data_IF_497510026774
#
_entry.id   IF_497510026774
#
_cell.length_a   1.000
_cell.length_b   1.000
_cell.length_c   1.000
_cell.angle_alpha   90.00
_cell.angle_beta   90.00
_cell.angle_gamma   90.00
#
_symmetry.space_group_name_H-M   'P 1'
#
loop_
_entity.id
_entity.type
_entity.pdbx_description
1 polymer ?
#
# COMPACT_ATOMS: atom_id res chain seq x y z
N UNK A 1 -16.96 22.11 -1.43
CA UNK A 1 -15.67 22.57 -1.75
C UNK A 1 -15.51 20.92 -2.78
N UNK A 2 -15.65 21.19 -4.45
CA UNK A 2 -15.75 19.69 -5.15
C UNK A 2 -14.24 19.10 -4.97
N UNK A 3 -13.98 17.85 -4.69
CA UNK A 3 -13.38 17.18 -4.73
C UNK A 3 -12.79 17.11 -5.85
N UNK A 4 -11.95 17.36 -6.38
CA UNK A 4 -11.36 16.75 -7.94
C UNK A 4 -10.78 15.33 -7.80
N UNK A 5 -11.67 15.33 -8.72
CA UNK A 5 -11.95 14.12 -8.67
C UNK A 5 -10.18 13.48 -9.30
N UNK A 6 -9.88 12.41 -8.87
CA UNK A 6 -8.61 12.13 -9.79
C UNK A 6 -8.36 11.31 -11.34
N UNK A 7 -8.70 12.20 -11.96
CA UNK A 7 -9.11 11.94 -13.34
C UNK A 7 -8.05 11.02 -14.19
N UNK A 8 -6.47 11.26 -13.78
CA UNK A 8 -5.50 10.44 -14.03
C UNK A 8 -5.42 8.59 -13.89
N UNK A 9 -5.85 8.64 -12.43
CA UNK A 9 -5.97 7.75 -11.64
C UNK A 9 -7.53 6.69 -12.25
N UNK A 10 -8.21 7.26 -12.46
CA UNK A 10 -9.45 7.17 -12.54
C UNK A 10 -9.69 6.26 -13.89
N UNK A 11 -8.76 7.39 -15.14
CA UNK A 11 -8.54 6.50 -16.40
C UNK A 11 -8.09 5.20 -16.32
N UNK A 12 -6.79 5.73 -16.03
CA UNK A 12 -5.84 4.15 -15.47
C UNK A 12 -6.57 2.72 -14.90
N UNK A 13 -7.26 3.38 -14.28
CA UNK A 13 -7.73 1.99 -13.50
C UNK A 13 -8.76 1.41 -14.41
N UNK A 14 -9.70 2.39 -14.92
CA UNK A 14 -10.81 1.74 -16.10
C UNK A 14 -10.40 1.46 -17.56
N UNK A 15 -9.42 2.10 -17.60
CA UNK A 15 -8.43 1.16 -18.91
C UNK A 15 -8.31 -0.19 -18.49
N UNK A 16 -7.27 -0.18 -17.27
CA UNK A 16 -7.07 -1.43 -16.56
C UNK A 16 -7.65 -2.82 -16.56
N UNK A 17 -9.04 -2.43 -16.01
CA UNK A 17 -10.10 -3.05 -16.07
C UNK A 17 -10.61 -3.87 -17.54
N UNK A 18 -10.75 -2.49 -18.14
CA UNK A 18 -11.48 -3.00 -19.62
C UNK A 18 -10.40 -3.87 -20.35
N UNK A 19 -9.19 -3.79 -20.55
CA UNK A 19 -8.09 -4.35 -20.53
C UNK A 19 -8.26 -5.31 -20.35
N UNK A 20 -8.50 -5.95 -18.72
CA UNK A 20 -8.19 -7.09 -18.23
C UNK A 20 -9.32 -8.36 -18.82
N UNK A 21 -10.66 -7.58 -19.48
CA UNK A 21 -12.11 -8.13 -19.77
C UNK A 21 -11.41 -8.83 -21.54
N UNK A 22 -10.58 -7.89 -22.35
CA UNK A 22 -10.85 -8.01 -23.71
C UNK A 22 -9.23 -8.70 -23.26
N UNK A 23 -9.78 -10.36 -24.47
CA UNK A 23 -9.33 -11.16 -24.88
C UNK A 23 -8.27 -11.41 -26.23
N UNK A 24 -8.31 -10.15 -26.77
CA UNK A 24 -8.05 -10.06 -28.17
C UNK A 24 -6.14 -9.27 -27.90
N UNK A 25 -5.77 -9.14 -26.83
CA UNK A 25 -4.93 -7.57 -26.80
C UNK A 25 -3.64 -8.32 -26.00
N UNK A 26 -2.56 -8.42 -26.70
CA UNK A 26 -1.36 -9.02 -26.56
C UNK A 26 -0.92 -8.44 -25.44
N UNK A 27 0.01 -9.43 -24.11
CA UNK A 27 0.94 -9.35 -23.34
C UNK A 27 1.79 -7.49 -23.26
N UNK A 28 2.32 -7.24 -24.29
CA UNK A 28 3.41 -5.98 -24.93
C UNK A 28 2.28 -4.64 -24.91
N UNK A 29 1.37 -5.09 -25.48
CA UNK A 29 0.20 -4.27 -25.45
C UNK A 29 -0.20 -3.46 -24.53
N UNK A 30 -0.12 -4.54 -23.66
CA UNK A 30 -1.34 -4.29 -21.97
C UNK A 30 0.17 -3.21 -21.25
N UNK A 31 1.64 -3.62 -21.30
CA UNK A 31 2.62 -3.09 -20.38
C UNK A 31 2.22 -1.79 -21.08
N UNK A 32 2.83 -1.72 -22.54
CA UNK A 32 2.85 -0.44 -23.82
C UNK A 32 1.59 0.89 -22.81
N UNK A 33 0.19 0.13 -22.73
CA UNK A 33 -0.89 1.25 -22.49
C UNK A 33 -0.77 1.45 -20.61
N UNK A 34 -0.36 0.66 -19.91
CA UNK A 34 -0.36 0.59 -18.43
C UNK A 34 0.56 1.78 -17.92
N UNK A 35 1.75 0.58 -18.28
CA UNK A 35 3.25 1.44 -17.71
C UNK A 35 3.80 2.35 -18.72
N UNK A 36 3.52 2.51 -19.59
CA UNK A 36 3.94 3.44 -20.77
C UNK A 36 5.92 3.61 -20.49
N UNK A 37 5.94 4.60 -20.15
CA UNK A 37 7.87 5.33 -19.82
C UNK A 37 8.18 3.88 -19.02
N UNK A 38 7.22 3.24 -18.00
CA UNK A 38 7.80 2.70 -17.14
C UNK A 38 8.55 1.24 -17.18
N UNK A 39 8.00 0.52 -18.64
CA UNK A 39 8.70 -0.26 -19.16
C UNK A 39 10.16 -0.53 -19.18
N UNK A 40 10.61 0.59 -19.56
CA UNK A 40 11.88 0.91 -19.21
C UNK A 40 13.12 1.03 -17.95
N UNK A 41 12.23 0.43 -16.76
CA UNK A 41 12.42 0.25 -15.58
C UNK A 41 11.89 1.69 -14.66
N UNK A 42 11.65 0.87 -13.27
CA UNK A 42 10.57 2.15 -12.59
C UNK A 42 12.09 3.12 -11.97
N UNK A 43 13.15 3.19 -11.97
CA UNK A 43 14.31 3.51 -11.05
C UNK A 43 14.64 4.95 -12.10
N UNK A 44 14.09 4.74 -13.21
CA UNK A 44 14.64 6.20 -13.80
C UNK A 44 14.02 7.18 -14.06
N UNK A 45 12.83 6.91 -13.21
CA UNK A 45 11.93 8.19 -13.24
C UNK A 45 11.63 8.65 -11.77
N UNK A 46 11.42 10.18 -11.16
CA UNK A 46 10.68 9.99 -9.91
C UNK A 46 9.64 10.02 -10.27
N UNK A 47 9.00 9.25 -8.85
CA UNK A 47 8.07 8.58 -7.76
C UNK A 47 6.75 10.02 -8.37
N UNK A 48 6.29 10.21 -9.64
CA UNK A 48 5.12 11.30 -9.33
C UNK A 48 3.81 10.79 -9.16
N UNK A 49 2.93 11.25 -9.40
CA UNK A 49 0.95 10.75 -9.60
C UNK A 49 1.27 9.92 -10.98
N UNK A 50 2.08 10.18 -11.36
CA UNK A 50 1.33 9.25 -12.70
C UNK A 50 2.42 7.69 -12.55
N UNK A 51 3.17 7.82 -12.24
CA UNK A 51 4.31 6.84 -12.03
C UNK A 51 3.41 5.69 -11.03
N UNK A 52 3.10 6.12 -10.16
CA UNK A 52 2.25 5.81 -9.01
C UNK A 52 0.75 5.37 -9.04
N UNK A 53 0.09 6.17 -10.38
CA UNK A 53 -1.31 5.55 -10.99
C UNK A 53 -1.07 4.53 -12.07
N UNK A 54 0.13 4.49 -12.39
CA UNK A 54 0.14 3.42 -13.39
C UNK A 54 0.40 1.78 -12.78
N UNK A 55 1.52 1.84 -11.66
CA UNK A 55 2.16 1.26 -11.30
C UNK A 55 0.62 0.09 -10.11
N UNK A 56 -0.26 1.21 -9.72
CA UNK A 56 -1.62 0.39 -9.18
C UNK A 56 -2.30 0.02 -10.21
N UNK A 57 -2.96 0.81 -11.26
CA UNK A 57 -3.59 0.06 -12.37
C UNK A 57 -3.14 -0.91 -12.83
N UNK A 58 -1.63 -1.38 -12.98
CA UNK A 58 -1.27 -2.69 -13.55
C UNK A 58 -1.51 -3.52 -12.41
N UNK A 59 -1.34 -3.29 -11.00
CA UNK A 59 -2.46 -3.95 -9.92
C UNK A 59 -3.44 -4.08 -10.42
N UNK A 60 -4.33 -3.99 -10.58
CA UNK A 60 -5.96 -3.59 -10.57
C UNK A 60 -5.96 -4.63 -12.38
N UNK A 61 -5.02 -4.16 -12.91
CA UNK A 61 -5.33 -5.38 -14.22
C UNK A 61 -5.11 -6.90 -13.86
N UNK A 62 -3.89 -6.72 -13.07
CA UNK A 62 -3.52 -8.15 -12.59
C UNK A 62 -4.95 -9.06 -11.38
N UNK A 63 -6.00 -8.33 -10.79
CA UNK A 63 -6.76 -8.45 -9.90
C UNK A 63 -7.95 -8.93 -10.53
N UNK A 64 -7.95 -8.11 -11.73
CA UNK A 64 -9.42 -8.66 -12.53
C UNK A 64 -9.14 -9.27 -13.84
N UNK A 65 -8.27 -9.44 -14.38
CA UNK A 65 -7.93 -10.51 -15.70
C UNK A 65 -7.94 -11.97 -14.99
N UNK A 66 -8.25 -12.79 -16.14
CA UNK A 66 -8.65 -14.66 -15.78
C UNK A 66 -6.90 -14.46 -15.44
N UNK A 67 -6.71 -15.72 -14.83
CA UNK A 67 -5.47 -16.35 -14.49
C UNK A 67 -4.63 -16.48 -15.36
N UNK A 68 -4.86 -17.13 -16.86
CA UNK A 68 -4.38 -17.15 -18.04
C UNK A 68 -3.62 -16.32 -18.56
N UNK A 69 -3.84 -14.99 -18.08
CA UNK A 69 -3.56 -13.45 -18.36
C UNK A 69 -2.22 -13.15 -17.46
N UNK A 70 -2.50 -13.35 -16.30
CA UNK A 70 -1.35 -13.37 -15.33
C UNK A 70 0.12 -13.47 -15.93
N UNK A 71 0.94 -13.10 -16.65
CA UNK A 71 2.19 -13.19 -17.06
C UNK A 71 3.12 -13.28 -16.21
N UNK A 72 4.01 -14.12 -15.97
CA UNK A 72 5.04 -13.74 -14.94
C UNK A 72 5.68 -12.56 -15.20
N UNK A 73 5.86 -12.07 -16.20
CA UNK A 73 6.79 -10.57 -16.29
C UNK A 73 5.99 -9.76 -16.26
N UNK A 74 5.03 -9.48 -15.98
CA UNK A 74 4.14 -8.37 -15.38
C UNK A 74 4.05 -8.69 -13.82
N UNK A 75 4.24 -9.82 -13.23
CA UNK A 75 3.94 -10.39 -11.97
C UNK A 75 5.34 -10.10 -11.47
N UNK A 76 6.54 -10.27 -11.92
CA UNK A 76 7.75 -9.79 -11.60
C UNK A 76 8.23 -8.88 -11.61
N UNK A 77 7.38 -7.50 -12.87
CA UNK A 77 7.82 -6.27 -12.52
C UNK A 77 7.29 -5.24 -11.28
N UNK A 78 6.33 -6.19 -11.37
CA UNK A 78 5.42 -5.46 -10.08
C UNK A 78 5.71 -5.92 -8.56
N UNK A 79 6.53 -6.81 -8.05
CA UNK A 79 7.16 -6.99 -7.19
C UNK A 79 8.18 -6.27 -7.21
N UNK A 80 9.33 -6.47 -8.10
CA UNK A 80 10.86 -5.70 -8.38
C UNK A 80 10.56 -4.46 -8.20
N UNK A 81 9.28 -3.78 -8.81
CA UNK A 81 9.05 -2.09 -8.26
C UNK A 81 9.08 -2.01 -6.57
N UNK A 82 8.70 -2.72 -5.51
CA UNK A 82 8.65 -2.65 -4.63
C UNK A 82 9.99 -2.45 -3.93
N UNK A 83 10.93 -2.80 -4.06
CA UNK A 83 12.25 -2.81 -3.52
C UNK A 83 12.45 -0.81 -3.73
N UNK A 84 12.56 -0.67 -5.23
CA UNK A 84 12.88 0.05 -6.00
C UNK A 84 11.73 1.45 -5.23
N UNK A 85 11.20 1.15 -4.98
CA UNK A 85 10.11 2.72 -4.23
C UNK A 85 10.71 3.15 -2.88
N UNK A 86 11.95 2.46 -1.93
CA UNK A 86 12.51 3.01 -0.86
C UNK A 86 13.73 3.92 -1.27
N UNK A 87 14.07 4.14 -2.49
CA UNK A 87 15.21 4.92 -3.23
C UNK A 87 14.88 5.76 -3.89
N UNK A 88 13.98 5.70 -4.63
CA UNK A 88 13.41 6.47 -5.69
C UNK A 88 12.89 8.08 -4.69
N UNK A 89 13.18 8.99 -5.65
CA UNK A 89 12.46 10.76 -5.35
C UNK A 89 11.47 10.41 -5.33
N UNK A 90 10.79 10.83 -4.39
CA UNK A 90 8.63 11.17 -4.33
C UNK A 90 9.20 12.24 -4.73
N UNK A 91 8.15 12.45 -5.49
CA UNK A 91 6.82 13.80 -5.76
C UNK A 91 5.82 13.70 -4.69
N UNK A 92 5.62 14.49 -4.12
CA UNK A 92 4.24 15.07 -3.58
C UNK A 92 3.64 16.19 -4.65
N UNK A 93 3.03 15.54 -5.09
CA UNK A 93 2.10 16.33 -6.66
C UNK A 93 0.60 15.23 -6.66
N UNK A 94 0.46 14.75 -5.51
CA UNK A 94 -1.27 14.23 -5.80
C UNK A 94 -1.66 15.31 -5.43
N UNK A 95 -3.30 15.46 -5.76
CA UNK A 95 -4.47 16.41 -5.25
C UNK A 95 -4.50 16.38 -3.83
N UNK A 96 -3.91 17.25 -3.03
CA UNK A 96 -4.24 17.13 -1.81
C UNK A 96 -5.38 16.80 -1.16
N UNK A 97 -5.97 15.90 -0.77
CA UNK A 97 -7.49 15.33 0.42
C UNK A 97 -6.77 16.41 1.45
N UNK A 98 -7.57 17.52 1.97
CA UNK A 98 -7.91 17.25 3.46
C UNK A 98 -7.80 16.94 4.55
N UNK A 99 -8.37 14.93 4.26
CA UNK A 99 -8.31 14.36 5.02
C UNK A 99 -7.36 13.35 5.53
N UNK A 100 -6.20 13.61 4.12
CA UNK A 100 -5.49 12.73 4.36
C UNK A 100 -4.61 12.66 5.40
N UNK A 101 -4.44 11.66 6.39
CA UNK A 101 -3.73 12.17 7.92
C UNK A 101 -2.26 11.33 7.53
N UNK A 102 -2.48 10.38 6.75
CA UNK A 102 -0.75 9.96 6.77
C UNK A 102 0.24 10.55 5.20
N UNK A 103 1.70 9.91 5.33
CA UNK A 103 2.27 10.69 4.25
C UNK A 103 2.06 9.79 3.09
N UNK A 104 2.31 10.43 2.02
CA UNK A 104 2.41 9.82 0.59
C UNK A 104 3.27 8.45 0.32
N UNK A 105 4.18 8.37 1.10
CA UNK A 105 5.07 6.76 1.57
C UNK A 105 3.99 5.55 1.54
N UNK A 106 3.27 6.28 2.83
CA UNK A 106 2.77 5.59 3.94
C UNK A 106 1.70 4.99 2.79
N UNK A 107 0.74 5.66 2.25
CA UNK A 107 -0.63 5.54 1.78
C UNK A 107 -0.39 4.90 0.34
N UNK A 108 0.71 5.16 -0.22
CA UNK A 108 1.37 4.06 -1.51
C UNK A 108 1.59 3.29 -1.32
N UNK A 109 2.65 3.11 -0.36
CA UNK A 109 3.02 1.45 0.04
C UNK A 109 1.98 0.97 0.57
N UNK A 110 1.13 1.08 1.39
CA UNK A 110 -0.20 0.29 1.60
C UNK A 110 -1.04 0.15 0.43
N UNK A 111 -1.21 0.91 -0.31
CA UNK A 111 -2.43 0.50 -1.23
C UNK A 111 -1.59 -0.40 -2.53
N UNK A 112 -0.43 -0.23 -2.70
CA UNK A 112 0.65 -1.11 -3.35
C UNK A 112 0.96 -2.14 -2.99
N UNK A 113 1.05 -2.48 -1.73
CA UNK A 113 1.68 -4.07 -0.81
C UNK A 113 0.41 -4.49 -0.62
N UNK A 114 -0.88 -3.98 -0.82
CA UNK A 114 -2.21 -4.39 -0.47
C UNK A 114 -2.94 -5.42 -1.58
N UNK A 115 -2.36 -4.71 -3.00
CA UNK A 115 -2.56 -4.86 -4.27
C UNK A 115 -1.78 -6.26 -4.55
N UNK A 116 -0.40 -6.51 -4.08
CA UNK A 116 0.47 -7.11 -4.18
C UNK A 116 -0.01 -8.83 -3.47
N UNK A 117 -0.29 -8.57 -1.73
CA UNK A 117 -1.21 -9.08 -1.02
C UNK A 117 -1.84 -10.14 -1.82
N UNK A 118 -2.81 -9.49 -2.54
CA UNK A 118 -4.17 -9.96 -3.37
C UNK A 118 -3.53 -10.80 -4.46
N UNK A 119 -2.94 -10.32 -5.32
CA UNK A 119 -2.31 -11.19 -6.63
C UNK A 119 -1.60 -12.01 -6.20
N UNK A 120 -1.20 -12.14 -4.71
CA UNK A 120 -0.12 -13.24 -4.30
C UNK A 120 -1.02 -14.63 -3.80
N UNK A 121 -2.47 -13.65 -3.03
CA UNK A 121 -3.56 -14.79 -2.67
C UNK A 121 -4.07 -15.53 -3.82
N UNK A 122 -4.37 -14.71 -4.78
CA UNK A 122 -4.91 -15.73 -6.20
C UNK A 122 -4.19 -16.26 -6.89
N UNK A 123 -2.82 -15.89 -6.64
CA UNK A 123 -1.39 -17.06 -7.12
C UNK A 123 -1.53 -18.41 -6.63
N UNK A 124 -2.02 -17.87 -5.45
CA UNK A 124 -1.99 -19.49 -4.46
C UNK A 124 -3.07 -19.98 -4.46
N UNK A 125 -4.73 -19.52 -4.71
CA UNK A 125 -5.37 -20.57 -5.15
C UNK A 125 -5.45 -20.95 -6.85
N UNK A 126 -5.51 -20.27 -7.46
CA UNK A 126 -4.72 -21.02 -8.88
C UNK A 126 -3.04 -21.93 -8.61
N UNK A 127 -2.76 -22.25 -7.74
CA UNK A 127 -1.83 -23.53 -7.76
C UNK A 127 -0.31 -22.60 -8.18
N UNK A 128 -0.17 -21.21 -7.99
CA UNK A 128 0.94 -20.81 -8.91
C UNK A 128 2.30 -20.54 -7.72
N UNK A 129 2.24 -20.89 -7.19
CA UNK A 129 3.27 -21.21 -6.02
C UNK A 129 4.19 -20.17 -5.71
N UNK A 130 5.29 -20.99 -7.47
CA UNK A 130 6.53 -20.16 -7.58
C UNK A 130 6.00 -18.51 -7.30
N UNK A 131 5.15 -18.29 -8.29
CA UNK A 131 4.74 -16.83 -8.66
C UNK A 131 4.50 -16.12 -7.24
N UNK A 132 3.87 -16.36 -6.39
CA UNK A 132 3.53 -16.33 -4.72
C UNK A 132 4.69 -15.58 -4.46
N UNK A 133 5.51 -16.71 -4.47
CA UNK A 133 6.66 -16.53 -3.43
C UNK A 133 7.71 -15.93 -4.10
N UNK A 134 7.71 -16.07 -5.32
CA UNK A 134 8.75 -13.96 -5.71
C UNK A 134 7.74 -12.83 -5.21
N UNK A 135 6.32 -12.54 -5.41
CA UNK A 135 5.91 -11.62 -4.23
C UNK A 135 6.04 -11.32 -2.98
N UNK A 136 5.88 -12.80 -2.14
CA UNK A 136 5.98 -12.85 -0.69
C UNK A 136 7.74 -12.67 -0.37
N UNK A 137 8.01 -13.15 -0.82
CA UNK A 137 9.82 -12.96 -0.66
C UNK A 137 10.31 -11.45 -0.71
N UNK A 138 9.89 -11.05 -2.02
CA UNK A 138 10.14 -9.66 -2.26
C UNK A 138 9.56 -8.33 -1.10
N UNK A 139 8.53 -8.58 -0.55
CA UNK A 139 7.96 -7.67 0.49
C UNK A 139 8.29 -8.04 1.63
N UNK A 140 8.75 -9.52 2.09
CA UNK A 140 9.25 -9.81 3.35
C UNK A 140 10.85 -8.94 3.25
N UNK A 141 11.71 -9.52 2.13
CA UNK A 141 12.96 -8.53 2.05
C UNK A 141 12.97 -7.16 1.58
N UNK A 142 12.01 -6.62 0.92
CA UNK A 142 12.09 -5.37 1.04
C UNK A 142 11.63 -4.64 2.71
N UNK A 143 11.07 -4.88 3.40
CA UNK A 143 10.79 -4.78 4.96
C UNK A 143 11.97 -4.98 5.44
N UNK A 144 12.43 -6.12 5.38
CA UNK A 144 13.95 -6.25 6.05
C UNK A 144 15.13 -5.09 5.87
N UNK A 145 14.80 -5.12 4.19
CA UNK A 145 15.94 -4.22 3.91
C UNK A 145 15.60 -2.78 4.25
N UNK A 146 14.51 -2.08 4.58
CA UNK A 146 14.01 -1.18 4.51
C UNK A 146 14.55 -0.75 6.12
N UNK A 147 14.22 -1.73 7.00
CA UNK A 147 14.49 -1.70 8.54
C UNK A 147 15.96 -1.57 9.06
N UNK A 148 16.74 -2.42 8.31
CA UNK A 148 18.10 -2.18 8.62
C UNK A 148 18.63 -0.91 7.65
N UNK A 149 18.36 -0.36 6.83
CA UNK A 149 18.89 0.72 6.50
C UNK A 149 17.70 2.20 7.89
N UNK A 150 16.94 1.82 8.43
CA UNK A 150 16.51 2.60 9.38
C UNK A 150 17.19 2.47 10.48
N UNK A 151 17.66 1.59 11.01
CA UNK A 151 17.86 1.27 11.95
C UNK A 151 19.52 1.78 11.73
N UNK A 152 20.26 1.46 10.64
CA UNK A 152 21.98 2.14 10.45
C UNK A 152 21.68 3.72 10.35
N UNK A 153 20.71 3.96 9.68
CA UNK A 153 20.86 5.69 9.57
C UNK A 153 20.52 6.19 10.96
N UNK A 154 19.63 5.87 11.87
CA UNK A 154 19.34 6.14 13.24
C UNK A 154 20.42 6.07 14.60
N UNK A 155 20.91 4.84 14.15
CA UNK A 155 21.57 4.24 15.17
C UNK A 155 23.77 4.53 14.53
N UNK A 156 23.78 5.06 13.67
CA UNK A 156 25.00 5.48 12.91
C UNK A 156 25.16 6.80 13.57
N UNK A 157 26.33 7.26 14.65
CA UNK A 157 26.83 8.40 15.44
C UNK A 157 27.54 9.51 14.99
N UNK A 158 27.89 9.01 12.99
CA UNK A 158 28.60 10.28 12.34
C UNK A 158 27.64 10.56 11.62
N UNK A 159 26.58 10.26 11.62
CA UNK A 159 25.32 11.22 10.88
C UNK A 159 23.98 11.14 11.54
N UNK A 160 23.96 11.56 12.81
CA UNK A 160 23.40 11.79 13.63
C UNK A 160 22.48 12.78 13.78
N UNK A 161 23.38 13.68 13.47
CA UNK A 161 22.88 14.92 13.23
C UNK A 161 22.17 15.50 11.56
N UNK A 162 22.58 15.02 11.00
CA UNK A 162 22.61 15.38 9.46
C UNK A 162 21.02 15.17 9.14
N UNK A 163 20.01 16.41 8.69
CA UNK A 163 18.64 16.32 8.69
C UNK A 163 18.25 16.04 7.08
N UNK A 164 19.30 15.91 5.87
CA UNK A 164 18.83 14.91 5.07
C UNK A 164 18.25 13.21 5.33
N UNK A 165 19.56 12.68 6.23
CA UNK A 165 19.48 11.79 6.74
C UNK A 165 17.98 11.02 7.71
N UNK A 166 18.01 12.45 8.78
CA UNK A 166 16.75 12.32 9.55
C UNK A 166 15.71 12.10 8.43
N UNK A 167 15.51 12.53 7.64
CA UNK A 167 13.97 12.75 6.92
C UNK A 167 14.17 11.78 5.82
N UNK A 168 15.31 11.22 5.46
CA UNK A 168 15.07 9.83 4.79
C UNK A 168 14.71 9.05 5.64
N UNK A 169 15.00 8.24 6.80
CA UNK A 169 15.19 7.60 7.79
C UNK A 169 13.29 7.72 7.90
N UNK A 170 12.88 8.84 8.25
CA UNK A 170 11.27 9.11 9.00
C UNK A 170 10.21 8.84 7.19
N UNK A 171 11.04 9.08 6.11
CA UNK A 171 10.46 8.51 4.98
C UNK A 171 10.23 7.26 4.71
N UNK A 172 11.00 6.21 5.21
CA UNK A 172 11.23 4.89 5.35
C UNK A 172 10.51 4.26 6.18
N UNK A 173 10.62 4.84 7.78
CA UNK A 173 9.35 4.66 8.12
C UNK A 173 7.87 4.84 7.98
N UNK A 174 7.66 5.70 7.23
CA UNK A 174 6.07 6.05 6.87
C UNK A 174 6.34 4.80 5.63
N UNK A 175 7.03 4.80 4.86
CA UNK A 175 6.87 3.17 3.74
C UNK A 175 6.49 1.97 4.73
N UNK A 176 7.29 1.77 5.47
CA UNK A 176 7.46 0.63 6.56
C UNK A 176 6.37 0.21 6.98
N UNK A 177 5.50 1.23 7.68
CA UNK A 177 4.48 1.24 8.24
C UNK A 177 3.10 1.12 7.19
N UNK A 178 3.27 1.65 6.07
CA UNK A 178 2.63 1.24 4.87
C UNK A 178 2.59 -0.37 4.55
N UNK A 179 3.86 -0.71 4.57
CA UNK A 179 3.81 -2.22 4.34
C UNK A 179 3.14 -3.48 5.42
N UNK A 180 3.50 -3.04 6.66
CA UNK A 180 3.32 -3.39 7.83
C UNK A 180 1.52 -3.60 7.69
N UNK A 181 1.03 -2.66 7.74
CA UNK A 181 -0.24 -2.20 7.81
C UNK A 181 -1.49 -2.98 6.42
N UNK A 182 -0.31 -3.47 5.66
CA UNK A 182 -1.30 -4.07 4.53
C UNK A 182 -0.59 -5.66 4.54
N UNK A 183 0.56 -6.27 5.10
CA UNK A 183 1.09 -7.22 5.26
C UNK A 183 -0.19 -9.06 4.95
N UNK A 184 0.09 -9.73 4.32
CA UNK A 184 -0.76 -10.80 4.02
C UNK A 184 -2.18 -10.75 4.70
N UNK A 185 -2.94 -9.72 3.42
CA UNK A 185 -4.25 -9.07 3.49
C UNK A 185 -5.05 -9.66 1.88
N UNK A 186 -5.29 -10.24 2.12
CA UNK A 186 -6.61 -10.40 0.73
C UNK A 186 -7.92 -11.02 1.35
N UNK A 187 -8.95 -10.62 -0.31
CA UNK A 187 -10.34 -10.64 0.28
C UNK A 187 -10.74 -12.72 -0.17
N UNK A 188 -11.85 -12.90 0.35
CA UNK A 188 -12.10 -14.61 0.03
C UNK A 188 -12.41 -14.49 -1.55
N UNK A 189 -11.83 -16.00 -2.14
CA UNK A 189 -12.02 -15.94 -3.73
C UNK A 189 -13.08 -15.47 -3.79
N UNK A 190 -13.80 -14.95 -5.41
CA UNK A 190 -14.54 -14.45 -5.50
C UNK A 190 -15.35 -13.14 -5.42
N UNK A 191 -14.85 -12.38 -4.17
CA UNK A 191 -15.39 -11.23 -4.21
C UNK A 191 -14.83 -10.44 -4.53
N UNK A 192 -15.22 -8.71 -4.26
CA UNK A 192 -14.13 -7.35 -5.02
C UNK A 192 -12.81 -7.39 -4.81
N UNK A 193 -12.37 -7.21 -5.50
CA UNK A 193 -10.45 -7.22 -4.65
C UNK A 193 -10.85 -5.88 -3.15
N UNK A 194 -10.21 -6.21 -2.35
CA UNK A 194 -9.60 -5.36 -1.65
C UNK A 194 -9.57 -3.63 -1.70
N UNK A 195 -8.78 -3.55 -2.91
CA UNK A 195 -8.33 -2.01 -3.51
C UNK A 195 -9.23 -1.43 -3.62
N UNK A 196 -10.15 -1.94 -4.67
CA UNK A 196 -11.61 -1.88 -5.26
C UNK A 196 -12.17 -1.38 -4.33
N UNK A 197 -12.32 -1.54 -3.03
CA UNK A 197 -13.38 -0.91 -1.71
C UNK A 197 -12.60 0.47 -1.18
N UNK A 198 -11.57 0.49 -1.75
CA UNK A 198 -10.56 1.70 -0.96
C UNK A 198 -10.65 2.81 -2.72
N UNK A 199 -10.98 2.40 -3.67
CA UNK A 199 -10.80 2.88 -4.93
C UNK A 199 -12.39 2.34 -5.59
N UNK A 200 -13.06 2.73 -5.42
CA UNK A 200 -14.39 1.84 -5.79
C UNK A 200 -14.71 2.08 -7.45
N UNK A 201 -15.15 1.30 -7.67
CA UNK A 201 -15.45 1.29 -9.57
C UNK A 201 -16.97 2.06 -9.74
N UNK A 202 -16.91 3.25 -10.89
CA UNK A 202 -18.24 3.85 -11.10
C UNK A 202 -18.79 2.77 -11.65
N UNK A 203 -18.95 2.15 -12.43
CA UNK A 203 -19.87 1.27 -13.00
C UNK A 203 -20.19 0.28 -11.97
N UNK A 204 -19.66 -0.48 -11.12
CA UNK A 204 -20.42 -0.80 -10.06
C UNK A 204 -21.37 -0.60 -9.45
N UNK A 205 -21.30 0.95 -9.46
CA UNK A 205 -22.32 1.69 -8.70
C UNK A 205 -23.95 1.59 -9.46
N UNK A 206 -23.82 1.11 -10.86
CA UNK A 206 -25.19 1.36 -11.27
C UNK A 206 -25.57 0.32 -11.26
N UNK A 207 -25.35 -1.09 -10.98
CA UNK A 207 -25.63 -2.08 -10.56
C UNK A 207 -26.33 -2.71 -9.59
N UNK A 208 -28.03 -2.23 -9.60
CA UNK A 208 -28.19 -2.05 -8.17
C UNK A 208 -28.67 -3.78 -7.69
N UNK A 209 -28.40 -4.46 -7.83
CA UNK A 209 -28.63 -5.94 -7.59
C UNK A 209 -27.60 -6.25 -5.93
N UNK A 210 -28.47 -6.12 -5.18
CA UNK A 210 -28.51 -6.90 -3.53
C UNK A 210 -26.65 -6.29 -2.95
N UNK A 211 -26.58 -5.54 -2.21
CA UNK A 211 -25.49 -5.60 -1.17
C UNK A 211 -25.06 -6.99 -0.52
N UNK A 212 -24.04 -8.15 -1.42
CA UNK A 212 -23.47 -8.79 -0.66
C UNK A 212 -22.65 -8.38 0.45
N UNK A 213 -23.54 -8.28 1.74
CA UNK A 213 -22.79 -7.61 3.24
C UNK A 213 -21.34 -8.61 3.35
N UNK A 214 -20.68 -8.00 2.10
CA UNK A 214 -19.31 -7.97 2.58
C UNK A 214 -19.03 -7.88 3.73
N UNK A 215 -18.61 -8.32 4.68
CA UNK A 215 -18.66 -7.88 6.43
C UNK A 215 -16.90 -7.64 6.45
N UNK A 216 -16.33 -6.85 5.71
CA UNK A 216 -15.32 -6.22 5.61
C UNK A 216 -15.09 -4.34 5.60
N UNK A 217 -14.53 -4.63 6.74
CA UNK A 217 -14.27 -3.47 7.54
C UNK A 217 -12.45 -3.48 7.52
N UNK A 218 -12.04 -1.83 7.27
CA UNK A 218 -10.88 -0.90 7.69
C UNK A 218 -11.24 -1.14 9.37
N UNK A 219 -10.62 -1.67 10.24
CA UNK A 219 -10.22 -1.60 11.22
C UNK A 219 -9.01 -0.35 11.58
N UNK A 220 -9.33 0.87 12.15
CA UNK A 220 -8.20 1.71 12.68
C UNK A 220 -8.04 0.90 14.05
N UNK A 221 -6.77 0.83 14.36
CA UNK A 221 -6.55 0.40 15.87
C UNK A 221 -6.81 1.16 16.81
N UNK A 222 -7.48 2.25 16.43
CA UNK A 222 -8.30 3.68 17.67
C UNK A 222 -9.85 2.70 17.53
N UNK A 223 -10.09 2.01 16.30
CA UNK A 223 -11.49 1.59 16.69
C UNK A 223 -11.82 0.17 17.44
N UNK A 224 -10.60 -0.97 17.47
CA UNK A 224 -10.07 -1.99 17.55
C UNK A 224 -9.63 -1.97 19.41
N UNK A 225 -8.50 -0.92 19.70
CA UNK A 225 -8.37 -0.44 21.10
C UNK A 225 -9.51 0.22 22.61
N UNK A 226 -10.39 1.44 21.39
CA UNK A 226 -11.50 1.80 21.95
C UNK A 226 -12.77 0.80 21.88
N UNK A 227 -12.88 -0.40 21.28
CA UNK A 227 -13.78 -1.31 21.49
C UNK A 227 -13.90 -1.94 22.46
N UNK A 228 -13.30 -2.11 23.30
CA UNK A 228 -12.94 -2.84 24.44
C UNK A 228 -13.31 -1.27 25.27
N UNK A 229 -13.24 0.26 25.34
CA UNK A 229 -13.33 1.05 26.07
C UNK A 229 -14.78 2.22 25.28
N UNK A 230 -15.72 1.80 25.31
CA UNK A 230 -17.02 2.34 24.36
C UNK A 230 -16.90 3.48 24.22
N UNK A 231 -17.55 3.44 22.99
CA UNK A 231 -18.38 4.97 22.21
C UNK A 231 -17.19 5.96 21.34
N UNK A 232 -17.34 5.04 20.31
CA UNK A 232 -18.02 6.71 19.27
C UNK A 232 -18.61 6.08 17.88
N UNK A 233 -19.61 7.13 17.54
CA UNK A 233 -20.72 6.24 17.49
C UNK A 233 -20.57 6.21 16.15
N UNK A 234 -20.97 5.02 15.26
CA UNK A 234 -21.35 5.16 13.77
C UNK A 234 -22.70 5.71 13.10
N UNK A 235 -22.64 6.88 12.70
CA UNK A 235 -23.05 8.06 12.14
C UNK A 235 -24.12 6.97 11.13
N UNK A 236 -25.04 6.91 10.71
CA UNK A 236 -25.53 6.08 10.01
C UNK A 236 -25.90 6.85 8.41
N UNK A 237 -25.28 7.89 8.12
CA UNK A 237 -24.86 8.54 7.29
C UNK A 237 -23.86 8.70 6.27
N UNK A 238 -22.35 8.15 7.00
CA UNK A 238 -21.22 8.14 6.74
C UNK A 238 -20.95 6.59 5.86
N UNK A 239 -22.23 5.67 6.78
CA UNK A 239 -22.25 4.30 5.62
C UNK A 239 -22.16 4.20 4.58
N UNK A 240 -22.95 5.26 4.12
CA UNK A 240 -23.38 5.47 2.56
C UNK A 240 -22.09 6.24 1.95
N UNK A 241 -21.27 6.96 2.47
CA UNK A 241 -20.51 7.81 1.68
C UNK A 241 -19.45 6.89 0.20
N UNK A 242 -19.29 6.69 -0.64
CA UNK A 242 -18.44 6.08 -1.41
C UNK A 242 -16.87 6.35 -1.38
N UNK A 243 -16.58 7.66 -0.15
CA UNK A 243 -15.20 7.97 -0.19
C UNK A 243 -14.33 7.22 1.79
N UNK A 244 -16.11 6.84 2.10
CA UNK A 244 -15.20 6.60 3.48
C UNK A 244 -14.01 5.75 3.61
N UNK A 245 -14.34 4.70 3.02
CA UNK A 245 -13.01 3.33 3.01
C UNK A 245 -11.63 4.41 2.44
N UNK A 246 -12.10 4.91 1.73
CA UNK A 246 -10.73 5.86 0.69
C UNK A 246 -10.30 7.19 2.74
N UNK A 247 -11.24 7.73 3.00
CA UNK A 247 -10.79 8.95 3.97
C UNK A 247 -10.17 7.70 5.17
N UNK A 248 -10.81 6.56 5.19
CA UNK A 248 -9.86 5.35 6.96
C UNK A 248 -8.64 4.87 6.34
N UNK A 249 -8.88 4.34 4.76
CA UNK A 249 -7.27 3.79 4.23
C UNK A 249 -6.34 5.20 4.64
N UNK A 250 -6.33 6.69 4.94
CA UNK A 250 -5.54 7.80 4.91
C UNK A 250 -5.50 7.67 6.16
N UNK A 251 -6.19 6.91 7.21
CA UNK A 251 -5.85 7.65 8.64
C UNK A 251 -4.49 6.51 9.15
N UNK A 252 -3.79 6.50 10.33
CA UNK A 252 -2.81 6.15 10.80
C UNK A 252 -3.77 4.59 11.45
N UNK A 253 -2.79 3.63 11.83
CA UNK A 253 -2.86 2.44 12.16
C UNK A 253 -4.25 1.47 11.43
N UNK A 254 -4.66 1.95 10.23
CA UNK A 254 -5.36 0.87 9.48
C UNK A 254 -5.14 -0.37 8.49
N UNK A 255 -5.94 -0.90 9.05
CA UNK A 255 -5.76 -2.20 8.25
C UNK A 255 -6.65 -3.19 8.04
N UNK A 256 -7.09 -4.09 7.09
CA UNK A 256 -8.00 -4.91 6.26
C UNK A 256 -8.66 -5.64 7.48
N UNK A 257 -10.16 -6.15 8.08
CA UNK A 257 -10.65 -6.90 9.06
C UNK A 257 -11.11 -7.93 8.36
N UNK A 258 -10.15 -8.88 7.95
CA UNK A 258 -10.97 -9.85 6.42
C UNK A 258 -10.39 -10.89 7.04
N UNK A 259 -11.09 -12.24 6.64
CA UNK A 259 -10.64 -13.79 6.35
C UNK A 259 -9.86 -13.47 5.10
N UNK A 260 -8.47 -14.31 5.21
CA UNK A 260 -8.11 -14.23 4.22
C UNK A 260 -7.61 -16.26 3.81
N UNK A 261 -7.64 -15.99 2.63
CA UNK A 261 -7.19 -17.65 2.01
C UNK A 261 -5.70 -17.13 2.14
N UNK A 262 -4.53 -16.05 2.19
CA UNK A 262 -3.51 -15.95 1.94
C UNK A 262 -2.82 -16.60 3.20
N UNK A 263 -1.91 -17.91 2.90
CA UNK A 263 -1.19 -18.69 3.73
C UNK A 263 0.14 -18.35 3.98
N UNK A 264 0.54 -17.62 5.29
CA UNK A 264 2.04 -17.38 4.76
C UNK A 264 2.56 -18.28 6.06
N UNK A 265 3.93 -19.17 5.18
CA UNK A 265 4.56 -19.79 5.60
C UNK A 265 5.01 -19.81 6.88
N UNK A 266 5.72 -21.09 7.95
CA UNK A 266 6.44 -20.52 9.08
C UNK A 266 7.74 -19.78 8.90
N UNK A 267 8.53 -20.13 8.17
CA UNK A 267 10.09 -19.45 7.88
C UNK A 267 9.29 -17.95 7.46
N UNK A 268 8.45 -18.00 6.55
CA UNK A 268 8.03 -16.17 6.21
C UNK A 268 7.62 -15.40 7.24
N UNK A 269 7.18 -16.13 8.54
CA UNK A 269 6.49 -15.37 9.48
C UNK A 269 7.90 -15.16 10.61
N UNK A 270 8.74 -16.12 10.80
CA UNK A 270 10.03 -15.98 11.00
C UNK A 270 10.93 -14.76 10.69
N UNK A 271 10.61 -14.92 9.36
CA UNK A 271 11.33 -13.75 9.27
C UNK A 271 10.93 -12.35 9.25
N UNK A 272 9.46 -12.54 9.50
CA UNK A 272 8.80 -10.99 9.56
C UNK A 272 8.75 -10.97 11.33
N UNK A 273 9.24 -11.65 11.48
CA UNK A 273 9.03 -10.82 13.26
C UNK A 273 10.48 -10.88 13.02
N UNK A 274 11.47 -11.38 12.86
CA UNK A 274 12.69 -11.19 13.13
C UNK A 274 13.25 -9.73 13.12
N UNK A 275 12.50 -9.26 11.92
CA UNK A 275 12.99 -7.95 11.33
C UNK A 275 12.13 -7.04 12.28
N UNK A 276 10.61 -7.37 12.30
CA UNK A 276 10.36 -6.13 13.59
C UNK A 276 10.73 -6.10 15.10
N UNK A 277 11.41 -7.10 15.14
CA UNK A 277 12.24 -6.96 16.57
C UNK A 277 13.15 -6.38 16.37
N UNK A 278 13.42 -5.94 15.29
CA UNK A 278 15.34 -5.00 15.22
C UNK A 278 14.57 -3.43 15.11
N UNK A 279 13.37 -3.05 14.75
CA UNK A 279 12.94 -1.74 14.96
C UNK A 279 12.57 -1.57 16.20
N UNK A 280 11.93 -2.88 16.97
CA UNK A 280 11.10 -2.83 18.37
C UNK A 280 12.03 -2.35 19.34
N UNK A 281 13.08 -1.99 19.13
CA UNK A 281 14.68 -2.26 20.10
C UNK A 281 14.66 -0.83 20.94
N UNK A 282 14.44 -0.80 22.18
CA UNK A 282 14.30 0.34 22.98
C UNK A 282 15.38 1.81 22.07
N UNK A 283 16.17 1.78 22.02
CA UNK A 283 17.42 2.68 21.66
C UNK A 283 16.70 3.30 20.10
N UNK A 284 16.69 1.99 19.16
CA UNK A 284 15.95 2.81 18.14
C UNK A 284 14.75 3.11 18.20
N UNK A 285 13.23 2.77 18.83
CA UNK A 285 12.48 3.38 19.15
C UNK A 285 12.90 5.02 19.96
N UNK A 286 13.28 5.28 20.81
CA UNK A 286 13.52 5.92 21.36
C UNK A 286 14.25 7.20 20.43
N UNK A 287 15.27 6.38 19.56
CA UNK A 287 15.86 7.30 18.78
C UNK A 287 14.69 7.87 17.63
N UNK A 288 14.06 7.32 17.25
CA UNK A 288 12.99 7.42 16.29
C UNK A 288 11.92 8.22 16.55
N UNK A 289 11.22 8.22 17.79
CA UNK A 289 10.32 9.06 18.61
C UNK A 289 11.27 10.86 18.80
N UNK A 290 12.93 11.08 19.05
CA UNK A 290 13.00 11.85 18.79
C UNK A 290 13.27 12.52 17.29
N UNK A 291 13.77 11.98 16.81
CA UNK A 291 13.42 12.62 15.02
C UNK A 291 12.31 12.54 14.76
N UNK A 292 11.24 11.87 14.72
CA UNK A 292 9.79 12.49 14.85
C UNK A 292 9.66 13.54 15.19
N UNK A 293 9.87 13.83 16.17
CA UNK A 293 9.37 15.00 17.62
C UNK A 293 10.03 16.50 16.56
N UNK A 294 11.30 16.52 16.48
CA UNK A 294 12.28 17.12 15.31
C UNK A 294 11.10 17.54 14.54
N UNK A 295 10.92 16.74 13.36
CA UNK A 295 10.37 17.19 11.86
C UNK A 295 8.91 17.30 11.85
N UNK A 296 8.00 16.36 12.78
CA UNK A 296 7.03 17.48 13.32
C UNK A 296 7.17 18.47 13.29
N UNK A 297 7.54 19.14 14.18
CA UNK A 297 8.02 20.80 15.08
C UNK A 297 8.38 21.35 13.40
N UNK A 298 9.01 21.31 13.25
CA UNK A 298 9.79 21.56 11.65
C UNK A 298 8.68 22.06 10.37
N UNK A 299 8.12 20.94 10.34
CA UNK A 299 7.37 20.50 9.06
C UNK A 299 8.33 20.03 8.05
N UNK A 300 9.23 19.21 8.18
CA UNK A 300 10.23 18.63 7.09
C UNK A 300 9.75 17.95 6.24
N UNK A 301 8.61 17.48 6.66
CA UNK A 301 8.13 16.35 5.39
C UNK A 301 6.86 16.72 5.20
N UNK A 302 6.43 17.13 4.87
CA UNK A 302 4.68 17.45 4.07
C UNK A 302 3.69 16.04 4.82
N UNK A 303 3.30 17.19 5.57
CA UNK A 303 1.75 16.19 5.88
C UNK A 303 2.36 14.85 6.91
N UNK A 304 3.70 14.73 7.55
CA UNK A 304 4.19 13.97 8.57
C UNK A 304 3.05 13.90 9.71
N UNK A 305 3.11 12.88 10.35
CA UNK A 305 1.69 13.11 11.35
C UNK A 305 1.69 12.62 12.86
N UNK A 306 3.45 12.12 12.75
CA UNK A 306 3.53 11.35 13.89
C UNK A 306 4.65 12.67 14.64
N UNK A 307 4.17 12.90 16.25
CA UNK A 307 5.19 13.24 16.93
C UNK A 307 5.60 12.46 17.53
N UNK A 308 5.36 11.38 17.81
CA UNK A 308 6.44 9.57 18.21
C UNK A 308 6.16 8.51 17.12
N UNK A 309 7.25 7.89 16.81
CA UNK A 309 7.06 6.40 15.87
C UNK A 309 6.54 5.53 16.69
N UNK A 310 6.49 5.58 18.05
CA UNK A 310 5.98 4.55 19.29
C UNK A 310 4.58 4.73 19.69
N UNK A 311 3.63 5.60 19.28
CA UNK A 311 2.61 5.95 19.23
C UNK A 311 1.82 5.31 18.42
#
# INVERSE_FOLDING_TARGET
MKEYEDFVFKNLQTMAICLSRVDTVRPHEIERRLLGDLINGVDNLPLNHNVRSSLLATGFYLLYCKPEKMTKDLISMMANSLPVLTSMKWIDDSVSCKQDKVTIQESFAFHFNTCLSEIAARLQCNGRMEDRDIIVNTQIETLACSVNAIVREVTDDEKKDDAPTKVYAMRLVSFVLGLLRSFGRSSEEGEKPLIAHVFPLKFEQYNGSEETKSNLRLSTDWDVMLANEGTEAQNKNDAKDPNRLRRLASRHATSFVVSSPFRITPEELEKLFDTMQMILKKEVVERLDEIAGELFSHGSIKRFPYGRVSE
#
